data_IF_759507256517
#
_entry.id   IF_759507256517
#
_cell.length_a   1.000
_cell.length_b   1.000
_cell.length_c   1.000
_cell.angle_alpha   90.00
_cell.angle_beta   90.00
_cell.angle_gamma   90.00
#
_symmetry.space_group_name_H-M   'P 1'
#
loop_
_entity.id
_entity.type
_entity.pdbx_description
1 polymer ?
#
# COMPACT_ATOMS: atom_id res chain seq x y z
N UNK A 1 -2.26 -15.21 13.73
CA UNK A 1 -3.95 -15.61 14.87
C UNK A 1 -3.89 -16.95 14.08
N UNK A 2 -4.67 -17.77 15.41
CA UNK A 2 -5.25 -19.34 14.72
C UNK A 2 -6.57 -18.95 14.28
N UNK A 3 -7.22 -20.00 13.91
CA UNK A 3 -8.78 -19.47 13.89
C UNK A 3 -9.64 -19.57 15.27
N UNK A 4 -9.09 -19.51 16.31
CA UNK A 4 -9.53 -18.92 17.41
C UNK A 4 -9.04 -17.83 17.82
N UNK A 5 -8.49 -16.42 16.76
CA UNK A 5 -8.02 -14.76 17.09
C UNK A 5 -6.91 -14.67 18.06
N UNK A 6 -5.64 -15.60 18.51
CA UNK A 6 -4.54 -16.19 19.12
C UNK A 6 -3.31 -15.45 18.25
N UNK A 7 -2.86 -14.29 18.52
CA UNK A 7 -2.15 -13.37 17.90
C UNK A 7 -0.55 -14.40 17.81
N UNK A 8 -0.10 -14.46 16.28
CA UNK A 8 1.97 -15.23 17.27
C UNK A 8 2.81 -14.19 16.89
N UNK A 9 3.62 -13.99 18.06
CA UNK A 9 4.63 -13.51 17.91
C UNK A 9 5.58 -13.68 16.79
N UNK A 10 6.36 -12.73 15.84
CA UNK A 10 7.47 -12.95 15.13
C UNK A 10 8.64 -12.90 16.45
N UNK A 11 8.87 -13.90 16.57
CA UNK A 11 10.89 -13.97 16.76
C UNK A 11 11.48 -13.85 15.84
N UNK A 12 12.66 -13.01 16.05
CA UNK A 12 13.54 -12.99 14.84
C UNK A 12 14.91 -13.62 15.05
N UNK A 13 15.70 -14.52 14.24
CA UNK A 13 16.61 -14.98 14.91
C UNK A 13 17.79 -14.15 15.17
N UNK A 14 17.89 -13.23 15.26
CA UNK A 14 18.99 -12.57 15.56
C UNK A 14 18.79 -11.89 17.15
N UNK A 15 17.65 -12.03 17.89
CA UNK A 15 17.54 -11.86 19.14
C UNK A 15 17.88 -12.77 20.14
N UNK A 16 17.88 -13.91 19.64
CA UNK A 16 17.97 -15.11 20.45
C UNK A 16 20.08 -15.24 20.77
N UNK A 17 20.61 -15.07 21.55
CA UNK A 17 21.73 -15.73 22.08
C UNK A 17 21.09 -16.67 22.98
N UNK A 18 21.41 -18.02 21.52
CA UNK A 18 20.76 -19.44 22.35
C UNK A 18 22.00 -20.24 22.27
N UNK A 19 22.16 -20.70 23.63
CA UNK A 19 22.63 -21.88 23.87
C UNK A 19 21.28 -23.10 24.12
N UNK A 20 21.30 -23.25 22.43
CA UNK A 20 20.49 -24.25 22.32
C UNK A 20 21.19 -25.42 22.15
N UNK A 21 21.30 -26.15 23.88
CA UNK A 21 21.36 -27.78 23.90
C UNK A 21 20.60 -28.72 23.73
N UNK A 22 19.22 -28.10 22.73
CA UNK A 22 18.51 -29.37 22.34
C UNK A 22 18.04 -29.48 20.87
N UNK A 23 17.65 -29.95 20.24
CA UNK A 23 17.56 -30.86 18.64
C UNK A 23 15.83 -30.31 18.12
N UNK A 24 14.74 -30.45 19.38
CA UNK A 24 13.67 -30.58 19.46
C UNK A 24 13.34 -28.83 19.29
N UNK A 25 13.81 -27.68 20.13
CA UNK A 25 13.90 -26.43 20.33
C UNK A 25 14.28 -26.01 19.03
N UNK A 26 15.49 -26.54 17.98
CA UNK A 26 15.59 -25.83 16.99
C UNK A 26 14.86 -26.05 15.88
N UNK A 27 13.82 -27.44 16.23
CA UNK A 27 13.41 -27.75 15.05
C UNK A 27 11.88 -26.85 14.97
N UNK A 28 11.36 -26.84 16.04
CA UNK A 28 10.38 -25.87 16.81
C UNK A 28 10.43 -24.84 16.30
N UNK A 29 11.60 -23.95 16.62
CA UNK A 29 12.11 -22.83 15.93
C UNK A 29 12.06 -22.42 14.74
N UNK A 30 12.61 -23.54 13.59
CA UNK A 30 12.58 -23.58 12.20
C UNK A 30 11.35 -23.96 11.93
N UNK A 31 10.27 -24.32 12.45
CA UNK A 31 9.54 -24.70 12.18
C UNK A 31 8.20 -23.37 12.38
N UNK A 32 8.45 -22.24 13.16
CA UNK A 32 7.87 -21.30 13.52
C UNK A 32 8.45 -20.05 12.74
N UNK A 33 9.85 -20.23 11.97
CA UNK A 33 10.55 -19.33 11.24
C UNK A 33 9.50 -19.73 9.59
N UNK A 34 9.88 -20.51 8.87
CA UNK A 34 8.86 -21.05 8.06
C UNK A 34 7.38 -20.37 8.10
N UNK A 35 6.71 -20.27 9.29
CA UNK A 35 5.47 -19.97 9.17
C UNK A 35 5.63 -18.32 9.15
N UNK A 36 6.37 -17.75 9.77
CA UNK A 36 6.98 -16.24 9.50
C UNK A 36 7.06 -16.39 8.22
N UNK A 37 7.70 -16.88 7.56
CA UNK A 37 8.25 -16.09 6.18
C UNK A 37 6.90 -16.83 4.92
N UNK A 38 6.16 -17.58 5.43
CA UNK A 38 4.72 -17.80 5.09
C UNK A 38 3.55 -16.54 5.07
N UNK A 39 3.86 -16.34 6.47
CA UNK A 39 2.97 -15.30 6.61
C UNK A 39 3.27 -13.83 6.02
N UNK A 40 4.78 -13.23 6.27
CA UNK A 40 5.27 -12.09 5.59
C UNK A 40 5.11 -12.62 3.83
N UNK A 41 5.07 -13.78 3.30
CA UNK A 41 5.03 -14.10 2.01
C UNK A 41 3.38 -13.97 1.37
N UNK A 42 2.89 -14.20 2.58
CA UNK A 42 1.22 -14.08 2.20
C UNK A 42 0.97 -12.58 2.66
N UNK A 43 1.45 -11.88 3.27
CA UNK A 43 1.06 -10.63 3.07
C UNK A 43 1.51 -9.93 2.20
N UNK A 44 2.71 -10.02 1.83
CA UNK A 44 2.61 -9.60 0.03
C UNK A 44 1.97 -10.46 -1.02
N UNK A 45 1.35 -11.43 -0.85
CA UNK A 45 0.99 -12.17 -1.98
C UNK A 45 -0.64 -11.74 -1.76
N UNK A 46 -1.05 -11.50 -0.80
CA UNK A 46 -2.62 -10.82 -0.18
C UNK A 46 -2.90 -9.28 -1.18
N UNK A 47 -1.70 -8.29 -1.47
CA UNK A 47 -1.97 -7.26 -2.13
C UNK A 47 -2.01 -7.92 -3.83
N UNK A 48 -1.09 -8.87 -3.91
CA UNK A 48 -0.75 -9.16 -5.35
C UNK A 48 -2.69 -10.05 -5.71
N UNK A 49 -3.16 -10.67 -4.70
CA UNK A 49 -4.46 -11.16 -4.86
C UNK A 49 -5.32 -9.94 -4.94
N UNK A 50 -5.74 -9.10 -4.22
CA UNK A 50 -6.31 -8.11 -4.63
C UNK A 50 -6.77 -7.93 -6.29
N UNK A 51 -5.53 -7.80 -6.92
CA UNK A 51 -5.50 -7.49 -7.99
C UNK A 51 -5.73 -8.82 -9.33
N UNK A 52 -5.12 -9.73 -8.50
CA UNK A 52 -4.66 -11.09 -9.90
C UNK A 52 -6.15 -11.31 -9.60
N UNK A 53 -7.32 -11.62 -8.81
CA UNK A 53 -8.83 -11.34 -8.75
C UNK A 53 -9.38 -10.17 -9.13
N UNK A 54 -8.74 -9.12 -9.43
CA UNK A 54 -9.73 -7.51 -10.24
C UNK A 54 -10.23 -7.66 -11.28
N UNK A 55 -10.26 -8.58 -12.20
CA UNK A 55 -11.60 -9.57 -12.83
C UNK A 55 -12.21 -9.74 -12.22
N UNK A 56 -12.20 -10.41 -10.99
CA UNK A 56 -13.88 -10.87 -10.50
C UNK A 56 -14.07 -9.31 -9.76
N UNK A 57 -15.34 -9.43 -9.25
CA UNK A 57 -16.25 -8.84 -8.53
C UNK A 57 -15.48 -8.24 -7.14
N UNK A 58 -15.52 -7.56 -6.05
CA UNK A 58 -15.17 -7.53 -5.30
C UNK A 58 -15.92 -8.55 -4.55
N UNK A 59 -17.36 -8.08 -4.75
CA UNK A 59 -18.47 -8.39 -3.74
C UNK A 59 -19.45 -9.02 -5.03
N UNK A 60 -19.29 -10.32 -5.47
CA UNK A 60 -20.09 -10.63 -6.80
C UNK A 60 -21.91 -10.57 -7.04
N UNK A 61 -22.11 -10.45 -5.22
CA UNK A 61 -23.57 -10.83 -5.16
C UNK A 61 -24.06 -9.93 -4.68
N UNK A 62 -23.38 -8.13 -4.76
CA UNK A 62 -24.38 -6.90 -4.24
C UNK A 62 -24.70 -6.66 -5.42
N UNK A 63 -25.10 -6.90 -6.67
CA UNK A 63 -25.47 -6.53 -7.92
C UNK A 63 -26.87 -7.39 -7.19
N UNK A 64 -27.53 -8.40 -6.84
CA UNK A 64 -28.82 -9.22 -7.00
C UNK A 64 -28.88 -9.50 -5.56
N UNK A 65 -28.46 -9.51 -4.35
CA UNK A 65 -28.49 -9.92 -2.81
C UNK A 65 -28.34 -8.55 -2.30
N UNK A 66 -28.90 -8.67 -1.38
CA UNK A 66 -28.68 -7.58 0.23
C UNK A 66 -27.15 -8.40 0.90
N UNK A 67 -26.27 -7.73 1.32
CA UNK A 67 -25.20 -7.71 1.92
C UNK A 67 -25.68 -7.59 3.52
N UNK A 68 -24.69 -8.02 4.42
CA UNK A 68 -25.05 -7.86 5.83
C UNK A 68 -23.70 -7.21 5.92
N UNK A 69 -23.68 -6.50 7.46
CA UNK A 69 -22.56 -5.89 7.85
C UNK A 69 -21.21 -6.71 8.47
N UNK A 70 -21.87 -8.01 8.69
CA UNK A 70 -21.23 -8.81 9.23
C UNK A 70 -19.97 -9.76 7.92
N UNK A 71 -20.81 -9.66 6.92
CA UNK A 71 -20.02 -10.27 5.45
C UNK A 71 -18.72 -9.36 4.90
N UNK A 72 -18.67 -8.02 5.92
CA UNK A 72 -17.59 -6.94 5.87
C UNK A 72 -17.01 -6.73 6.72
N UNK A 73 -16.95 -7.37 8.01
CA UNK A 73 -15.89 -6.98 9.41
C UNK A 73 -14.38 -7.19 8.71
N UNK A 74 -13.85 -8.21 8.11
CA UNK A 74 -12.74 -8.89 8.23
C UNK A 74 -12.19 -7.67 6.65
N UNK A 75 -12.95 -6.96 5.96
CA UNK A 75 -12.62 -6.98 4.97
C UNK A 75 -11.64 -4.91 5.23
N UNK A 76 -10.38 -4.72 4.81
CA UNK A 76 -9.61 -3.63 4.49
C UNK A 76 -10.00 -2.16 4.58
N UNK A 77 -9.94 -1.22 4.71
CA UNK A 77 -10.73 0.20 4.65
C UNK A 77 -10.64 0.10 2.85
N UNK A 78 -9.40 -0.21 2.37
CA UNK A 78 -9.59 0.06 0.95
C UNK A 78 -10.35 -1.20 0.02
N UNK A 79 -10.64 -2.27 0.48
CA UNK A 79 -11.21 -3.13 -0.26
C UNK A 79 -12.73 -2.42 0.33
N UNK A 80 -13.14 -2.31 1.12
CA UNK A 80 -14.48 -1.35 1.29
C UNK A 80 -14.59 -0.48 0.17
N UNK A 81 -13.69 0.35 0.22
CA UNK A 81 -13.22 1.88 -0.42
C UNK A 81 -13.77 0.90 -2.17
N UNK A 82 -13.01 0.28 -2.51
CA UNK A 82 -12.88 -0.47 -3.82
C UNK A 82 -14.17 -1.08 -3.98
N UNK A 83 -14.89 -1.87 -3.59
CA UNK A 83 -16.06 -2.18 -3.34
C UNK A 83 -16.86 -1.94 -3.68
N UNK A 84 -17.36 -0.25 -2.80
CA UNK A 84 -18.42 0.29 -3.09
C UNK A 84 -17.84 1.12 -4.26
N UNK A 85 -17.41 1.29 -4.72
CA UNK A 85 -16.65 2.24 -6.41
C UNK A 85 -17.19 1.16 -7.18
N UNK A 86 -17.18 -0.11 -7.17
CA UNK A 86 -16.92 -1.15 -8.32
C UNK A 86 -18.74 -1.40 -8.13
N UNK A 87 -19.46 -1.34 -7.00
CA UNK A 87 -20.82 -0.51 -8.01
C UNK A 87 -21.05 0.33 -8.77
N UNK A 88 -20.41 1.19 -8.20
CA UNK A 88 -21.06 2.23 -9.51
C UNK A 88 -20.34 2.20 -11.13
N UNK A 89 -19.06 1.67 -11.07
CA UNK A 89 -18.00 1.11 -11.95
C UNK A 89 -18.95 0.18 -13.10
N UNK A 90 -19.56 -0.65 -12.31
CA UNK A 90 -20.12 -1.54 -13.28
C UNK A 90 -21.47 -1.68 -14.07
N UNK A 91 -21.81 -0.07 -13.69
CA UNK A 91 -23.02 0.96 -14.43
C UNK A 91 -22.53 1.77 -15.45
N UNK A 92 -20.86 1.79 -15.52
CA UNK A 92 -20.09 2.58 -16.68
C UNK A 92 -19.62 4.02 -15.82
N UNK A 93 -19.76 4.37 -14.92
CA UNK A 93 -19.16 5.46 -14.14
C UNK A 93 -17.76 5.64 -14.75
N UNK A 94 -17.38 6.67 -14.93
CA UNK A 94 -15.82 7.39 -14.71
C UNK A 94 -15.14 8.01 -13.48
N UNK A 95 -13.81 8.37 -13.09
CA UNK A 95 -13.98 8.73 -11.93
C UNK A 95 -13.04 9.44 -12.11
N UNK A 96 -12.67 10.38 -11.33
CA UNK A 96 -11.98 11.88 -11.05
C UNK A 96 -10.48 11.75 -10.51
N UNK A 97 -10.83 10.27 -9.05
CA UNK A 97 -9.94 9.43 -8.82
C UNK A 97 -8.85 9.07 -9.54
N UNK A 98 -7.57 9.80 -9.78
CA UNK A 98 -6.66 8.46 -10.93
C UNK A 98 -6.28 7.18 -10.65
N UNK A 99 -6.50 6.38 -9.17
CA UNK A 99 -5.95 5.44 -8.88
C UNK A 99 -7.83 4.48 -9.38
N UNK A 100 -8.40 4.95 -8.98
CA UNK A 100 -9.73 4.06 -9.55
C UNK A 100 -9.87 4.33 -11.03
N UNK A 101 -10.08 5.18 -11.44
CA UNK A 101 -9.84 5.01 -12.96
C UNK A 101 -8.87 4.30 -13.47
N UNK A 102 -7.63 4.11 -13.34
CA UNK A 102 -6.61 3.41 -13.57
C UNK A 102 -7.10 2.00 -13.05
N UNK A 103 -7.45 1.86 -12.01
CA UNK A 103 -7.82 0.20 -11.15
C UNK A 103 -9.11 -0.11 -12.40
N UNK A 104 -9.73 0.39 -12.86
CA UNK A 104 -11.49 0.08 -13.49
C UNK A 104 -11.08 0.05 -14.81
N UNK A 105 -9.72 0.45 -15.36
CA UNK A 105 -9.73 0.44 -16.45
C UNK A 105 -9.14 -0.68 -16.94
N UNK A 106 -8.40 -1.21 -15.98
CA UNK A 106 -7.63 -2.43 -16.23
C UNK A 106 -8.29 -3.86 -15.71
N UNK A 107 -9.69 -3.73 -15.10
CA UNK A 107 -10.66 -4.69 -15.12
C UNK A 107 -11.01 -4.86 -16.84
N UNK A 108 -11.18 -6.56 -16.80
CA UNK A 108 -11.71 -6.51 -18.61
C UNK A 108 -13.48 -6.26 -18.10
N UNK A 109 -14.07 -6.32 -17.79
CA UNK A 109 -15.88 -6.31 -17.74
C UNK A 109 -16.31 -4.53 -17.40
N UNK A 110 -15.13 -3.61 -17.67
CA UNK A 110 -15.47 -2.38 -17.15
C UNK A 110 -15.36 -1.56 -18.46
N UNK A 111 -16.62 -0.98 -18.64
CA UNK A 111 -16.60 0.18 -19.96
C UNK A 111 -17.08 1.49 -19.32
N UNK A 112 -16.36 2.75 -19.45
CA UNK A 112 -16.59 3.76 -19.06
C UNK A 112 -17.49 4.38 -20.30
N UNK A 113 -18.58 4.92 -19.27
CA UNK A 113 -20.02 5.36 -20.71
C UNK A 113 -20.28 6.91 -19.88
N UNK A 114 -20.15 6.98 -19.18
CA UNK A 114 -20.09 8.24 -18.35
C UNK A 114 -19.60 8.82 -17.61
N UNK A 115 -18.99 10.38 -17.34
CA UNK A 115 -18.04 11.22 -16.85
C UNK A 115 -18.77 10.98 -15.03
N UNK A 116 -18.15 11.36 -14.52
CA UNK A 116 -18.17 11.02 -12.75
C UNK A 116 -19.49 12.11 -12.62
N UNK A 117 -19.37 12.86 -13.58
CA UNK A 117 -20.29 14.29 -12.77
C UNK A 117 -21.86 14.10 -13.49
N UNK A 118 -21.28 13.57 -14.62
CA UNK A 118 -22.45 12.67 -15.76
C UNK A 118 -23.05 11.91 -15.62
N UNK A 119 -23.08 10.89 -14.25
CA UNK A 119 -23.04 10.00 -14.00
C UNK A 119 -25.04 9.68 -13.00
N UNK A 120 -25.58 9.13 -13.79
CA UNK A 120 -26.89 8.85 -13.48
C UNK A 120 -27.46 7.48 -12.72
N UNK A 121 -27.18 7.61 -10.99
CA UNK A 121 -27.60 6.54 -9.98
C UNK A 121 -28.84 6.31 -10.10
N UNK A 122 -29.99 6.74 -11.10
CA UNK A 122 -31.18 6.25 -11.31
C UNK A 122 -30.93 4.64 -11.82
N UNK A 123 -29.84 4.60 -12.54
CA UNK A 123 -29.48 3.02 -13.18
C UNK A 123 -29.55 2.47 -12.12
N UNK A 124 -28.92 2.71 -10.92
CA UNK A 124 -28.60 1.94 -9.53
C UNK A 124 -30.04 1.11 -9.17
N UNK A 125 -29.87 -0.35 -9.13
CA UNK A 125 -31.10 -1.18 -8.60
C UNK A 125 -31.57 -0.84 -7.08
N UNK A 126 -32.83 -1.15 -6.43
CA UNK A 126 -32.78 -0.72 -4.96
C UNK A 126 -31.71 -1.53 -4.30
N UNK A 127 -31.65 -2.82 -4.65
CA UNK A 127 -30.67 -3.73 -3.97
C UNK A 127 -29.10 -3.16 -3.64
N UNK A 128 -28.71 -2.45 -4.91
CA UNK A 128 -27.28 -2.20 -5.06
C UNK A 128 -27.38 -0.45 -4.12
N UNK A 129 -28.64 0.53 -4.42
CA UNK A 129 -28.60 1.72 -3.05
C UNK A 129 -28.28 1.36 -1.70
N UNK A 130 -29.20 0.36 -1.77
CA UNK A 130 -29.00 -0.34 -0.36
C UNK A 130 -27.65 -1.03 0.26
N UNK A 131 -27.09 -1.94 -0.30
CA UNK A 131 -25.66 -1.95 -0.15
C UNK A 131 -25.09 -1.17 -0.49
N UNK A 132 -24.50 -0.14 -0.87
CA UNK A 132 -23.96 0.96 -0.77
C UNK A 132 -23.85 1.43 0.18
N UNK A 133 -24.93 1.52 0.88
CA UNK A 133 -25.04 2.16 2.20
C UNK A 133 -24.70 1.50 3.58
N UNK A 134 -24.96 -0.16 3.52
CA UNK A 134 -24.17 -0.81 4.22
C UNK A 134 -22.52 -0.61 4.13
N UNK A 135 -22.03 -0.67 2.77
CA UNK A 135 -20.86 -0.58 2.56
C UNK A 135 -20.27 0.42 3.73
N UNK A 136 -21.21 1.92 3.31
CA UNK A 136 -20.60 3.47 3.69
C UNK A 136 -20.45 3.16 4.98
N UNK A 137 -21.53 2.19 6.19
CA UNK A 137 -21.58 2.34 7.08
C UNK A 137 -20.63 1.42 7.67
N UNK A 138 -20.12 0.49 6.71
CA UNK A 138 -18.68 -0.16 6.94
C UNK A 138 -17.51 0.32 7.34
N UNK A 139 -17.25 1.10 6.25
CA UNK A 139 -16.15 2.50 6.18
C UNK A 139 -16.13 3.23 6.64
N UNK A 140 -17.09 3.61 8.03
CA UNK A 140 -17.22 4.63 9.15
C UNK A 140 -17.18 3.62 10.13
N UNK A 141 -17.29 2.42 10.43
CA UNK A 141 -17.49 1.80 10.99
C UNK A 141 -15.84 1.56 11.84
N UNK A 142 -14.95 0.92 10.70
CA UNK A 142 -13.71 0.82 10.51
C UNK A 142 -12.67 1.94 10.43
N UNK A 143 -13.11 3.66 10.31
CA UNK A 143 -12.33 4.50 10.37
C UNK A 143 -12.95 4.96 11.90
N UNK A 144 -13.89 5.08 12.69
CA UNK A 144 -14.15 4.72 14.50
C UNK A 144 -13.13 4.10 15.08
N UNK A 145 -13.22 2.62 14.48
CA UNK A 145 -12.10 1.31 15.39
C UNK A 145 -10.65 1.87 14.69
N UNK A 146 -10.32 2.40 13.75
CA UNK A 146 -8.96 2.79 13.47
C UNK A 146 -9.21 4.15 13.74
N UNK A 147 -8.79 5.09 14.40
CA UNK A 147 -8.40 6.36 14.22
C UNK A 147 -7.47 6.88 13.72
N UNK A 148 -6.73 6.29 13.69
CA UNK A 148 -5.27 6.76 13.21
C UNK A 148 -5.19 6.12 11.03
N UNK A 149 -3.99 6.93 10.97
CA UNK A 149 -3.45 8.02 10.82
C UNK A 149 -3.90 9.37 11.19
N UNK A 150 -3.78 10.13 12.04
CA UNK A 150 -4.29 11.77 12.48
C UNK A 150 -3.23 12.83 11.99
N UNK A 151 -3.79 13.53 10.87
CA UNK A 151 -2.96 14.66 10.72
C UNK A 151 -2.96 15.98 11.31
N UNK A 152 -1.98 16.73 11.60
CA UNK A 152 -1.37 17.89 12.36
C UNK A 152 -0.92 18.55 11.58
N UNK A 153 -1.15 20.05 11.93
CA UNK A 153 -0.46 20.88 11.14
C UNK A 153 0.73 21.42 11.71
N UNK A 154 1.92 22.08 10.79
CA UNK A 154 2.89 22.19 11.75
C UNK A 154 2.77 23.19 12.35
N UNK A 155 3.59 23.40 13.70
CA UNK A 155 3.33 24.18 14.83
C UNK A 155 1.92 24.60 15.56
N UNK A 156 1.38 23.08 15.23
CA UNK A 156 0.10 23.21 16.35
C UNK A 156 0.68 22.14 17.44
N UNK A 157 0.24 22.37 18.49
CA UNK A 157 0.51 21.29 19.59
C UNK A 157 -0.82 20.78 19.98
N UNK A 158 -0.48 19.22 20.19
CA UNK A 158 -0.98 18.49 20.29
C UNK A 158 -1.05 17.27 21.20
N UNK A 159 -1.97 16.64 21.98
CA UNK A 159 -1.82 15.73 22.98
C UNK A 159 -1.91 14.10 22.32
N UNK A 160 -1.10 13.73 23.15
CA UNK A 160 -1.61 11.95 22.09
C UNK A 160 -0.88 10.54 23.13
N UNK A 161 -1.17 10.13 24.05
CA UNK A 161 -0.32 8.71 24.24
C UNK A 161 0.23 8.01 22.85
N UNK A 162 1.39 8.13 23.34
CA UNK A 162 2.30 8.01 22.21
C UNK A 162 3.21 6.43 22.44
N UNK A 163 3.41 6.38 23.78
CA UNK A 163 4.35 5.76 24.49
C UNK A 163 3.00 4.21 25.04
N UNK A 164 1.84 4.87 25.70
CA UNK A 164 1.11 3.08 25.86
C UNK A 164 0.96 3.14 26.82
N UNK A 165 1.76 4.75 27.82
CA UNK A 165 1.27 4.77 28.92
C UNK A 165 0.36 5.28 29.98
N UNK A 166 -0.51 5.54 29.16
CA UNK A 166 -2.29 5.95 29.24
C UNK A 166 -2.25 7.89 29.88
N UNK A 167 -0.82 8.25 29.23
CA UNK A 167 -0.95 9.53 29.69
C UNK A 167 -0.74 10.34 28.58
N UNK A 168 -1.22 11.33 28.16
CA UNK A 168 -0.75 12.17 26.65
C UNK A 168 0.35 12.71 26.76
N UNK A 169 1.13 12.83 25.75
CA UNK A 169 2.57 13.55 25.67
C UNK A 169 1.96 14.73 24.68
N UNK A 170 2.55 16.16 25.26
CA UNK A 170 2.42 17.29 24.69
C UNK A 170 3.57 17.34 22.77
N UNK A 171 2.92 16.82 21.85
CA UNK A 171 3.89 17.11 20.67
C UNK A 171 3.48 18.35 20.08
N UNK A 172 4.71 19.04 19.11
CA UNK A 172 4.64 19.58 18.06
C UNK A 172 6.23 19.42 17.08
N UNK A 173 5.51 19.42 15.89
CA UNK A 173 6.27 19.57 14.67
C UNK A 173 6.71 21.17 14.05
N UNK A 174 8.06 21.43 13.77
CA UNK A 174 8.10 23.19 13.90
C UNK A 174 9.16 22.83 12.87
N UNK A 175 9.03 23.68 11.50
CA UNK A 175 9.87 24.23 10.30
C UNK A 175 9.87 25.70 10.37
N UNK A 176 11.77 25.57 10.41
CA UNK A 176 12.26 26.60 9.92
C UNK A 176 13.18 26.63 9.00
N UNK A 177 13.22 27.41 7.93
CA UNK A 177 13.90 27.77 6.71
C UNK A 177 15.47 27.95 7.25
N UNK A 178 16.05 27.35 7.05
CA UNK A 178 17.72 27.29 7.48
C UNK A 178 18.26 27.99 6.06
N UNK A 179 19.16 29.41 6.84
CA UNK A 179 19.40 30.47 5.90
C UNK A 179 20.77 30.56 4.91
N UNK A 180 20.80 28.90 4.45
CA UNK A 180 22.16 28.70 3.63
C UNK A 180 21.62 27.94 2.58
N UNK A 181 21.53 27.95 1.53
CA UNK A 181 21.12 26.83 0.68
C UNK A 181 20.41 25.81 0.84
N UNK A 182 19.00 26.47 0.55
CA UNK A 182 17.70 25.62 0.78
C UNK A 182 17.68 24.25 1.57
N UNK A 183 17.77 24.45 2.57
CA UNK A 183 17.56 23.58 3.56
C UNK A 183 16.47 24.28 4.63
N UNK A 184 14.94 23.64 4.92
CA UNK A 184 14.48 23.23 6.41
C UNK A 184 15.28 22.61 7.39
N UNK A 185 15.27 23.34 8.80
CA UNK A 185 15.28 22.48 9.91
C UNK A 185 14.25 21.92 10.74
N UNK A 186 13.99 20.54 10.44
CA UNK A 186 12.46 20.59 11.48
C UNK A 186 13.04 19.48 12.83
N UNK A 187 12.63 20.34 13.44
CA UNK A 187 12.38 20.27 15.34
C UNK A 187 11.06 19.93 15.13
N UNK A 188 10.76 18.41 15.91
CA UNK A 188 9.79 17.42 16.89
C UNK A 188 10.41 17.89 18.19
N UNK A 189 9.28 18.06 18.82
CA UNK A 189 9.27 18.53 20.42
C UNK A 189 8.26 17.49 21.21
N UNK A 190 8.68 17.15 21.92
CA UNK A 190 7.72 16.33 23.06
C UNK A 190 8.08 16.05 24.19
N UNK A 191 7.28 16.80 24.80
CA UNK A 191 6.76 17.03 26.79
C UNK A 191 8.29 18.19 26.75
N UNK A 192 8.30 19.00 25.92
CA UNK A 192 9.49 20.25 25.86
C UNK A 192 10.81 19.64 25.42
N UNK A 193 10.74 18.86 25.23
CA UNK A 193 12.35 18.16 24.85
C UNK A 193 12.62 18.22 23.36
N UNK A 194 13.54 18.91 22.79
CA UNK A 194 13.37 19.09 21.43
C UNK A 194 14.19 18.27 20.43
N UNK A 195 14.12 17.48 19.15
CA UNK A 195 14.79 16.91 18.56
C UNK A 195 15.24 17.42 17.27
N UNK A 196 16.05 17.50 16.69
CA UNK A 196 16.53 18.24 15.22
C UNK A 196 16.25 16.73 14.52
N UNK A 197 15.37 16.94 13.61
CA UNK A 197 14.89 15.53 12.64
C UNK A 197 15.82 15.59 11.64
N UNK A 198 17.12 14.97 11.10
CA UNK A 198 17.59 14.77 10.14
C UNK A 198 18.59 16.08 9.63
N UNK A 199 19.90 15.34 9.35
CA UNK A 199 21.08 16.22 8.63
C UNK A 199 20.55 16.94 7.53
N UNK A 200 19.75 16.52 6.26
CA UNK A 200 19.24 16.62 5.09
C UNK A 200 17.73 17.62 5.79
N UNK A 201 17.64 18.65 5.54
CA UNK A 201 16.89 19.66 4.76
C UNK A 201 15.23 18.95 3.89
N UNK A 202 14.31 18.82 4.96
CA UNK A 202 13.22 18.63 4.17
C UNK A 202 12.84 19.49 3.38
N UNK A 203 12.40 19.28 2.14
CA UNK A 203 11.28 20.28 1.13
C UNK A 203 10.19 20.26 1.80
N UNK A 204 10.10 21.37 2.61
CA UNK A 204 8.67 21.45 2.65
C UNK A 204 7.26 22.35 1.67
N UNK A 205 6.74 21.86 1.48
CA UNK A 205 5.44 22.24 0.50
C UNK A 205 4.12 22.67 1.29
N UNK A 206 3.13 23.51 0.65
CA UNK A 206 2.05 23.64 1.49
C UNK A 206 1.16 21.70 1.37
N UNK A 207 2.00 20.86 1.07
CA UNK A 207 1.20 19.37 1.32
C UNK A 207 1.95 18.34 2.43
N UNK A 208 2.94 18.80 2.58
CA UNK A 208 3.97 18.64 3.59
C UNK A 208 4.51 19.23 4.60
N UNK A 209 3.61 20.71 4.75
CA UNK A 209 3.12 21.28 6.42
C UNK A 209 2.46 20.95 6.64
N UNK A 210 3.06 19.32 7.23
CA UNK A 210 1.85 18.52 8.57
C UNK A 210 3.24 17.72 9.13
N UNK A 211 2.06 16.73 10.46
CA UNK A 211 2.68 15.91 10.56
C UNK A 211 1.82 14.83 10.89
N UNK A 212 1.95 13.49 11.17
CA UNK A 212 0.96 12.48 11.69
C UNK A 212 1.54 11.78 12.88
N UNK A 213 0.41 11.45 13.75
CA UNK A 213 0.22 10.14 14.49
C UNK A 213 -0.26 9.25 14.16
N UNK A 214 0.47 8.36 13.71
CA UNK A 214 0.18 7.09 13.63
C UNK A 214 0.12 5.58 14.31
N UNK A 215 -0.60 4.85 13.79
CA UNK A 215 -0.67 3.44 14.09
C UNK A 215 -0.27 2.45 13.27
N UNK A 216 1.11 2.02 13.15
CA UNK A 216 1.35 0.78 12.28
C UNK A 216 1.20 -0.29 13.13
N UNK A 217 0.99 -0.84 14.05
CA UNK A 217 0.60 -1.81 14.85
C UNK A 217 -0.46 -1.94 15.70
N UNK A 218 -1.76 -1.94 15.19
CA UNK A 218 -2.80 -2.03 16.34
C UNK A 218 -2.80 -2.83 17.59
N UNK A 219 -2.15 -3.53 17.46
CA UNK A 219 -1.71 -4.57 18.63
C UNK A 219 -0.53 -4.69 19.77
N UNK A 220 0.05 -3.33 20.17
CA UNK A 220 0.53 -2.55 20.56
C UNK A 220 0.01 -1.19 21.11
N UNK A 221 0.48 -0.81 22.08
CA UNK A 221 -0.52 0.59 22.74
C UNK A 221 0.45 1.84 22.36
N UNK A 222 1.28 1.91 21.24
CA UNK A 222 2.43 2.41 21.10
C UNK A 222 2.34 3.80 19.31
N UNK A 223 2.15 4.76 19.35
CA UNK A 223 2.00 5.03 18.14
C UNK A 223 3.28 6.09 17.93
N UNK A 224 3.45 6.04 16.28
CA UNK A 224 4.99 6.51 16.13
C UNK A 224 4.29 7.65 15.23
N UNK A 225 5.53 9.00 15.51
CA UNK A 225 4.85 10.29 14.74
C UNK A 225 5.85 10.24 13.20
N UNK A 226 4.89 10.75 11.85
CA UNK A 226 5.59 10.54 10.73
C UNK A 226 5.64 12.02 10.65
N UNK A 227 6.78 12.56 9.68
CA UNK A 227 6.86 13.62 9.06
C UNK A 227 7.11 13.47 7.77
N UNK A 228 6.67 14.41 6.87
CA UNK A 228 7.06 14.13 5.41
C UNK A 228 7.98 15.12 4.65
N UNK A 229 8.66 14.43 3.57
CA UNK A 229 9.54 15.26 3.35
C UNK A 229 9.29 15.21 1.60
N UNK A 230 9.05 16.21 0.93
CA UNK A 230 9.17 16.19 -0.83
C UNK A 230 10.14 16.20 -1.77
N UNK A 231 11.28 15.98 -1.06
CA UNK A 231 12.88 15.68 -1.55
C UNK A 231 13.10 16.49 -2.81
N UNK A 232 14.10 16.58 -3.52
CA UNK A 232 14.35 17.49 -4.40
C UNK A 232 13.80 16.60 -5.92
N UNK A 233 12.89 16.97 -6.26
CA UNK A 233 12.51 16.33 -7.61
C UNK A 233 11.38 15.59 -7.42
N UNK A 234 10.47 15.33 -6.56
CA UNK A 234 9.42 14.46 -6.04
C UNK A 234 9.83 13.15 -5.63
N UNK A 235 11.18 13.25 -5.24
CA UNK A 235 11.63 11.77 -4.25
C UNK A 235 11.06 11.86 -2.48
N UNK A 236 9.76 11.81 -2.76
CA UNK A 236 9.22 11.67 -1.64
C UNK A 236 9.51 10.55 -0.72
N UNK A 237 9.61 11.10 0.75
CA UNK A 237 9.94 10.22 1.51
C UNK A 237 9.25 10.40 3.01
N UNK A 238 8.68 9.34 3.74
CA UNK A 238 8.01 10.00 4.87
C UNK A 238 8.82 9.04 6.30
N UNK A 239 9.32 9.91 7.11
CA UNK A 239 10.54 9.70 8.26
C UNK A 239 9.32 9.29 9.29
N UNK A 240 9.50 7.87 9.91
CA UNK A 240 9.16 7.63 11.28
C UNK A 240 9.83 7.85 12.42
N UNK A 241 9.55 8.37 13.44
CA UNK A 241 9.78 8.36 14.84
C UNK A 241 8.99 7.43 16.19
N UNK A 242 9.42 6.76 17.40
CA UNK A 242 9.06 6.34 18.32
C UNK A 242 9.57 7.14 19.35
N UNK A 243 8.50 7.33 20.13
CA UNK A 243 8.80 7.86 21.66
C UNK A 243 8.81 6.40 22.54
N UNK A 244 9.97 6.46 23.29
CA UNK A 244 9.72 5.46 24.34
C UNK A 244 9.48 5.74 25.81
N UNK A 245 9.05 6.78 25.99
CA UNK A 245 8.61 7.66 27.44
C UNK A 245 9.70 8.58 27.78
N UNK A 246 11.15 8.38 27.64
CA UNK A 246 11.94 9.17 27.50
C UNK A 246 13.13 9.72 26.25
N UNK A 247 13.12 9.27 25.38
CA UNK A 247 13.82 9.46 24.17
C UNK A 247 12.90 9.54 22.43
N UNK A 248 13.05 10.45 21.64
CA UNK A 248 12.65 9.66 20.22
C UNK A 248 13.53 9.25 19.70
N UNK A 249 13.31 8.68 19.26
CA UNK A 249 14.39 7.47 17.78
C UNK A 249 13.46 7.61 16.65
N UNK A 250 14.68 7.23 15.97
CA UNK A 250 14.59 7.28 14.31
C UNK A 250 13.92 5.63 14.04
N UNK A 251 12.80 5.41 13.66
CA UNK A 251 12.25 4.04 13.72
C UNK A 251 12.14 3.65 12.14
N UNK A 252 12.67 4.69 10.93
CA UNK A 252 12.58 4.25 9.73
C UNK A 252 12.18 4.79 8.84
N UNK A 253 12.28 4.71 7.54
CA UNK A 253 11.44 5.58 6.55
C UNK A 253 10.89 4.97 5.27
N UNK A 254 10.05 5.59 4.97
CA UNK A 254 9.14 5.11 3.37
C UNK A 254 9.26 6.00 2.41
N UNK A 255 9.68 5.20 1.40
CA UNK A 255 9.41 6.21 0.18
C UNK A 255 8.13 6.16 -0.30
N UNK A 256 7.64 7.34 -0.45
CA UNK A 256 6.44 8.17 -0.98
C UNK A 256 5.52 8.16 0.18
N UNK A 257 4.15 8.37 0.33
CA UNK A 257 3.39 8.89 1.07
C UNK A 257 2.56 8.04 1.24
N UNK A 258 2.36 7.12 2.53
CA UNK A 258 1.55 6.17 2.75
C UNK A 258 -0.04 6.60 2.97
N UNK A 259 -0.14 7.88 3.27
CA UNK A 259 -1.28 8.09 3.63
C UNK A 259 -2.51 8.92 2.17
N UNK A 260 -3.57 7.87 2.42
CA UNK A 260 -4.49 8.17 1.62
C UNK A 260 -4.99 9.35 0.03
N UNK A 261 -4.87 10.41 1.21
CA UNK A 261 -4.95 11.31 0.87
C UNK A 261 -4.05 12.05 -0.09
N UNK A 262 -2.61 12.03 0.51
CA UNK A 262 -1.42 12.55 -0.21
C UNK A 262 -0.80 11.68 -1.10
N UNK A 263 -1.08 9.92 -1.70
CA UNK A 263 -0.65 9.07 -2.59
C UNK A 263 -2.02 8.78 -3.48
N UNK A 264 -3.08 10.05 -3.11
CA UNK A 264 -4.32 9.57 -4.25
C UNK A 264 -4.66 8.34 -4.52
N UNK A 265 -4.52 7.27 -3.60
CA UNK A 265 -5.40 5.55 -4.15
C UNK A 265 -5.45 4.99 -2.60
N UNK A 266 -4.76 4.13 -2.07
CA UNK A 266 -4.60 3.27 -1.53
C UNK A 266 -4.50 3.86 0.11
N UNK A 267 -4.72 3.50 1.15
CA UNK A 267 -4.63 3.59 2.53
C UNK A 267 -3.54 2.81 2.85
N UNK A 268 -2.16 3.38 2.92
CA UNK A 268 -0.85 2.57 2.91
C UNK A 268 -0.44 1.66 4.47
N UNK A 269 -1.53 2.12 5.61
CA UNK A 269 -1.10 1.16 6.81
C UNK A 269 -1.85 -0.24 6.72
N UNK A 270 -1.33 -1.35 6.86
CA UNK A 270 -1.94 -2.71 7.08
C UNK A 270 -2.56 -2.55 8.49
N UNK A 271 -2.33 -1.63 9.43
CA UNK A 271 -2.71 -2.32 10.95
C UNK A 271 -1.82 -3.36 11.56
N UNK A 272 -1.62 -4.14 10.98
CA UNK A 272 -0.68 -5.43 11.23
C UNK A 272 0.40 -5.17 10.83
N UNK A 273 1.61 -3.93 11.37
CA UNK A 273 3.27 -3.45 11.28
C UNK A 273 3.55 -4.02 9.82
N UNK A 274 2.62 -3.65 8.64
CA UNK A 274 2.78 -3.18 7.75
C UNK A 274 2.37 -2.18 6.81
N UNK A 275 3.52 -1.80 6.00
CA UNK A 275 3.03 -0.27 5.50
C UNK A 275 3.69 -0.19 3.91
N UNK A 276 2.31 -0.20 3.25
CA UNK A 276 2.93 0.27 1.51
C UNK A 276 3.12 1.41 1.89
N UNK A 277 4.50 1.79 0.27
CA UNK A 277 5.38 2.98 0.33
C UNK A 277 4.88 3.24 -1.57
N UNK A 278 6.39 3.74 -2.13
CA UNK A 278 6.35 3.81 -3.21
C UNK A 278 7.75 3.58 -3.40
N UNK A 279 7.91 2.65 -4.73
CA UNK A 279 9.37 2.34 -4.98
C UNK A 279 9.43 2.44 -6.46
N UNK A 280 10.51 2.92 -7.04
CA UNK A 280 10.41 3.78 -8.58
C UNK A 280 11.49 2.39 -9.09
N UNK A 281 10.62 2.02 -10.24
CA UNK A 281 11.34 0.76 -11.40
C UNK A 281 12.01 1.47 -12.77
N UNK A 282 12.79 0.93 -13.34
CA UNK A 282 13.16 1.65 -14.63
C UNK A 282 13.08 0.16 -15.66
N UNK A 283 12.18 -0.15 -15.56
CA UNK A 283 11.90 -1.83 -16.38
C UNK A 283 11.28 -1.27 -17.56
N UNK A 284 11.80 -1.43 -18.57
CA UNK A 284 10.84 -0.96 -20.10
C UNK A 284 10.81 0.45 -19.76
N UNK A 285 10.10 1.32 -18.42
CA UNK A 285 9.80 2.49 -18.57
C UNK A 285 9.92 2.89 -17.07
N UNK A 286 10.28 4.28 -17.00
CA UNK A 286 10.06 4.80 -15.78
C UNK A 286 8.73 4.63 -15.17
N UNK A 287 8.71 3.40 -14.14
CA UNK A 287 7.11 3.63 -13.41
C UNK A 287 7.18 3.58 -11.36
N UNK A 288 6.19 3.33 -11.04
CA UNK A 288 6.10 3.72 -9.71
C UNK A 288 5.29 2.25 -9.25
N UNK A 289 5.76 1.74 -8.33
CA UNK A 289 5.30 0.07 -7.62
C UNK A 289 4.94 0.46 -5.97
N UNK A 290 3.81 -0.44 -5.71
CA UNK A 290 3.92 -0.09 -4.21
C UNK A 290 4.72 -0.91 -3.32
N UNK A 291 6.04 -0.58 -2.80
CA UNK A 291 6.50 -1.16 -1.90
C UNK A 291 6.07 -1.44 -0.55
N UNK A 292 6.63 -2.33 0.10
CA UNK A 292 6.08 -3.22 1.42
C UNK A 292 7.27 -3.14 2.32
N UNK A 293 7.26 -2.53 3.39
CA UNK A 293 7.88 -2.38 4.72
C UNK A 293 6.90 -2.94 5.62
N UNK A 294 7.59 -3.75 6.79
CA UNK A 294 7.87 -4.11 7.71
C UNK A 294 8.48 -3.49 9.22
N UNK A 295 7.13 -3.08 10.21
CA UNK A 295 7.40 -2.49 10.89
C UNK A 295 7.68 -3.70 12.37
N UNK A 296 8.85 -3.96 13.09
CA UNK A 296 9.48 -4.65 14.02
C UNK A 296 9.11 -3.81 15.37
N UNK A 297 7.90 -3.85 15.74
CA UNK A 297 7.37 -3.43 17.05
C UNK A 297 8.43 -3.44 18.52
N UNK A 298 9.05 -4.42 18.39
CA UNK A 298 9.67 -5.01 19.62
C UNK A 298 11.49 -3.81 19.21
N UNK A 299 11.81 -3.62 18.29
CA UNK A 299 13.09 -2.75 17.54
C UNK A 299 13.06 -1.59 17.42
N UNK A 300 11.37 -0.82 17.30
CA UNK A 300 10.63 -0.01 16.90
C UNK A 300 11.73 0.36 15.44
N UNK A 301 11.45 -0.35 14.65
CA UNK A 301 12.57 -0.13 13.16
C UNK A 301 11.21 -0.61 12.49
N UNK A 302 11.55 0.08 11.05
CA UNK A 302 11.04 -0.31 9.76
C UNK A 302 12.20 -0.70 8.70
N UNK A 303 11.68 -2.04 8.37
CA UNK A 303 12.53 -2.57 6.98
C UNK A 303 11.86 -2.76 5.76
N UNK A 304 12.41 -2.39 5.03
CA UNK A 304 12.02 -2.70 3.30
C UNK A 304 11.95 -4.08 3.41
N UNK A 305 11.07 -4.73 2.69
CA UNK A 305 10.75 -6.34 2.21
C UNK A 305 11.14 -6.35 0.30
N UNK A 306 12.64 -6.58 0.64
CA UNK A 306 12.94 -6.84 -1.19
C UNK A 306 12.67 -8.20 -1.24
N UNK A 307 11.60 -8.25 -2.59
CA UNK A 307 11.57 -9.12 -3.01
C UNK A 307 9.75 -9.40 -3.76
N UNK A 308 9.77 -10.46 -4.29
CA UNK A 308 8.05 -10.89 -4.35
C UNK A 308 8.00 -9.87 -5.96
N UNK A 309 6.39 -10.04 -6.04
CA UNK A 309 5.78 -8.85 -7.13
C UNK A 309 5.03 -8.14 -6.34
N UNK A 310 5.50 -6.59 -6.97
CA UNK A 310 5.54 -5.61 -6.38
C UNK A 310 3.87 -4.58 -7.45
N UNK A 311 3.10 -4.66 -7.24
CA UNK A 311 1.89 -3.99 -7.88
C UNK A 311 2.20 -2.28 -8.51
N UNK A 312 1.77 -2.21 -9.56
CA UNK A 312 1.97 -0.88 -10.29
C UNK A 312 1.05 -0.19 -9.38
N UNK A 313 1.47 1.12 -9.51
CA UNK A 313 0.85 2.31 -8.53
C UNK A 313 -0.53 2.53 -9.66
N UNK A 314 -0.11 2.72 -10.87
CA UNK A 314 -1.01 3.21 -11.92
C UNK A 314 -1.17 2.34 -12.95
N UNK A 315 -2.33 2.21 -13.15
CA UNK A 315 -2.55 0.93 -14.37
C UNK A 315 -2.46 1.43 -15.60
N UNK A 316 -1.40 1.88 -16.53
CA UNK A 316 -1.82 2.60 -17.82
C UNK A 316 -1.99 1.64 -18.85
N UNK A 317 -2.83 2.09 -20.19
CA UNK A 317 -2.83 1.02 -21.16
C UNK A 317 -1.55 0.96 -22.09
N UNK A 318 -1.56 -0.08 -22.39
CA UNK A 318 0.15 0.06 -23.63
C UNK A 318 -0.41 -0.47 -24.70
N UNK A 319 -0.33 0.29 -25.54
CA UNK A 319 -1.52 -0.45 -27.00
C UNK A 319 -0.39 -1.58 -27.66
N UNK A 320 -0.76 -2.42 -27.97
CA UNK A 320 0.08 -3.22 -28.37
C UNK A 320 0.26 -3.65 -30.49
N UNK A 321 1.47 -3.46 -30.48
CA UNK A 321 1.34 -3.44 -32.13
C UNK A 321 2.01 -4.12 -33.37
N UNK A 322 2.57 -5.41 -32.01
CA UNK A 322 2.95 -6.82 -32.57
C UNK A 322 1.79 -7.51 -31.42
N UNK A 323 1.84 -8.85 -31.76
CA UNK A 323 1.81 -10.01 -30.93
C UNK A 323 2.53 -10.16 -29.78
N UNK A 324 2.32 -10.23 -28.68
CA UNK A 324 2.43 -10.32 -27.36
C UNK A 324 2.70 -12.09 -26.65
N UNK A 325 3.54 -12.43 -26.89
CA UNK A 325 3.45 -13.66 -26.00
C UNK A 325 4.25 -13.64 -24.24
N UNK A 326 3.05 -14.11 -23.54
CA UNK A 326 3.21 -14.20 -22.43
C UNK A 326 3.14 -15.58 -21.69
N UNK A 327 4.06 -15.60 -20.99
CA UNK A 327 4.46 -16.99 -20.14
C UNK A 327 3.18 -17.14 -18.76
N UNK A 328 2.87 -18.70 -18.52
CA UNK A 328 1.64 -18.96 -17.90
C UNK A 328 2.61 -18.54 -16.36
N UNK A 329 3.71 -18.57 -15.82
CA UNK A 329 4.55 -18.63 -15.10
C UNK A 329 6.08 -17.53 -15.14
N UNK A 330 6.48 -17.43 -13.82
CA UNK A 330 7.99 -16.83 -14.13
C UNK A 330 9.26 -17.65 -14.88
N UNK A 331 8.78 -18.05 -15.41
CA UNK A 331 9.62 -18.92 -16.14
C UNK A 331 9.34 -19.18 -17.65
N UNK A 332 10.67 -18.82 -18.34
CA UNK A 332 10.88 -18.97 -19.64
C UNK A 332 10.81 -19.90 -20.47
N UNK A 333 10.50 -21.18 -19.91
CA UNK A 333 10.40 -22.30 -20.02
C UNK A 333 8.45 -22.66 -20.21
N UNK A 334 7.59 -21.99 -19.09
CA UNK A 334 6.45 -22.38 -19.26
C UNK A 334 5.58 -22.78 -20.27
N UNK A 335 4.31 -22.80 -20.11
CA UNK A 335 3.67 -22.63 -21.57
C UNK A 335 3.47 -20.93 -21.69
N UNK A 336 2.92 -20.64 -22.72
CA UNK A 336 2.70 -19.38 -23.04
C UNK A 336 1.40 -19.02 -23.83
N UNK A 337 0.83 -18.24 -23.80
CA UNK A 337 -0.81 -17.51 -24.35
C UNK A 337 0.00 -16.24 -24.69
N UNK A 338 -1.32 -16.24 -26.00
CA UNK A 338 -0.44 -14.86 -26.81
C UNK A 338 -1.64 -14.41 -26.86
N UNK A 339 -1.03 -12.52 -26.37
CA UNK A 339 -2.42 -11.25 -26.58
C UNK A 339 -2.17 -10.69 -28.14
N UNK A 340 -3.01 -10.95 -28.97
CA UNK A 340 -2.80 -10.23 -29.97
C UNK A 340 -2.49 -8.64 -30.21
N UNK A 341 -1.91 -8.50 -31.43
CA UNK A 341 -1.67 -6.79 -32.03
C UNK A 341 -3.03 -6.27 -31.94
N UNK A 342 -3.39 -4.78 -31.80
CA UNK A 342 -3.82 -3.88 -31.46
C UNK A 342 -5.14 -3.79 -30.50
N UNK A 343 -4.61 -4.75 -29.18
CA UNK A 343 -4.92 -4.79 -27.83
C UNK A 343 -4.44 -3.73 -27.15
N UNK A 344 -4.82 -3.49 -26.36
CA UNK A 344 -5.22 -2.76 -24.93
C UNK A 344 -3.84 -3.71 -23.78
N UNK A 345 -2.87 -3.61 -23.19
CA UNK A 345 -2.58 -4.32 -22.08
C UNK A 345 -2.07 -3.64 -20.77
N UNK A 346 -2.62 -3.92 -19.80
CA UNK A 346 -1.45 -3.37 -18.15
C UNK A 346 -0.97 -4.04 -17.96
N UNK A 347 0.22 -3.43 -17.27
CA UNK A 347 0.95 -3.84 -16.23
C UNK A 347 0.48 -3.76 -14.65
N UNK A 348 0.25 -4.87 -14.33
CA UNK A 348 -0.73 -5.17 -13.17
C UNK A 348 0.86 -5.41 -11.98
N UNK A 349 1.98 -5.52 -12.27
CA UNK A 349 2.77 -5.79 -10.91
C UNK A 349 4.11 -6.35 -11.51
N UNK A 350 5.52 -6.17 -10.70
CA UNK A 350 6.59 -6.39 -11.21
C UNK A 350 7.67 -6.97 -10.19
N UNK A 351 8.00 -7.47 -10.19
CA UNK A 351 9.95 -7.76 -9.49
C UNK A 351 10.72 -6.75 -9.35
N UNK A 352 10.23 -5.98 -9.94
CA UNK A 352 11.16 -4.81 -10.27
C UNK A 352 12.23 -4.95 -10.54
N UNK A 353 12.91 -5.84 -11.20
CA UNK A 353 13.96 -6.61 -11.91
C UNK A 353 13.77 -7.43 -13.24
N UNK A 354 13.15 -8.00 -13.61
CA UNK A 354 12.72 -8.74 -14.56
C UNK A 354 11.94 -9.22 -15.27
N UNK A 355 10.75 -9.50 -14.29
CA UNK A 355 9.36 -9.79 -14.43
C UNK A 355 8.20 -8.74 -14.62
N UNK A 356 7.27 -9.06 -15.49
CA UNK A 356 6.14 -8.16 -15.25
C UNK A 356 4.84 -9.13 -15.51
N UNK A 357 3.73 -9.12 -14.95
CA UNK A 357 2.63 -9.68 -14.75
C UNK A 357 1.94 -8.40 -15.52
N UNK A 358 0.99 -8.77 -16.70
CA UNK A 358 0.36 -8.43 -17.46
C UNK A 358 -0.86 -9.08 -17.93
N UNK A 359 -2.02 -7.96 -17.75
CA UNK A 359 -3.63 -8.42 -17.61
C UNK A 359 -3.68 -7.72 -19.35
N UNK A 360 -4.08 -8.36 -20.19
CA UNK A 360 -5.17 -7.44 -21.65
C UNK A 360 -6.16 -7.68 -20.61
N UNK A 361 -7.08 -6.35 -22.13
CA UNK A 361 -8.36 -5.91 -21.77
C UNK A 361 -9.38 -7.31 -22.08
N UNK A 362 -9.24 -7.94 -22.51
CA UNK A 362 -9.99 -9.13 -22.97
C UNK A 362 -9.63 -10.09 -22.13
N UNK A 363 -9.24 -10.29 -20.92
CA UNK A 363 -8.38 -10.76 -19.60
C UNK A 363 -7.81 -11.64 -19.93
N UNK A 364 -7.00 -12.13 -21.12
CA UNK A 364 -5.98 -12.81 -21.43
C UNK A 364 -4.66 -12.30 -20.71
N UNK A 365 -4.22 -13.14 -19.51
CA UNK A 365 -3.11 -12.46 -18.91
C UNK A 365 -1.56 -13.57 -18.50
N UNK A 366 -0.61 -13.36 -18.14
CA UNK A 366 0.37 -13.90 -17.85
C UNK A 366 1.66 -12.68 -17.64
N UNK A 367 2.77 -13.39 -17.95
CA UNK A 367 4.11 -12.69 -17.19
C UNK A 367 4.70 -12.57 -18.78
N UNK A 368 5.92 -10.80 -18.87
CA UNK A 368 6.30 -11.21 -20.02
C UNK A 368 7.97 -11.06 -18.93
N UNK A 369 9.17 -11.33 -19.34
CA UNK A 369 10.39 -11.33 -18.91
C UNK A 369 11.11 -10.08 -19.66
N UNK A 370 11.84 -9.49 -19.15
CA UNK A 370 12.61 -8.37 -19.72
C UNK A 370 13.99 -8.50 -19.13
N UNK A 371 14.85 -8.17 -20.55
CA UNK A 371 15.98 -7.83 -20.60
C UNK A 371 16.24 -6.89 -20.90
N UNK A 372 17.42 -6.27 -20.31
CA UNK A 372 17.39 -4.36 -20.23
C UNK A 372 16.12 -4.14 -20.81
N UNK A 373 16.17 -3.09 -21.86
CA UNK A 373 15.22 -2.59 -22.34
C UNK A 373 14.45 -2.98 -23.16
N UNK A 374 14.30 -4.69 -23.57
CA UNK A 374 13.57 -5.37 -24.09
C UNK A 374 13.36 -6.84 -23.65
N UNK A 375 11.73 -6.34 -23.98
CA UNK A 375 10.83 -8.13 -23.60
C UNK A 375 11.24 -9.27 -24.66
N UNK A 376 11.53 -9.70 -23.99
CA UNK A 376 11.86 -11.40 -24.33
C UNK A 376 11.48 -12.30 -25.43
N UNK A 377 11.33 -12.14 -26.93
CA UNK A 377 10.95 -12.28 -27.70
C UNK A 377 10.03 -11.85 -28.62
N UNK A 378 9.93 -10.41 -28.08
CA UNK A 378 9.50 -9.52 -29.14
C UNK A 378 10.14 -8.24 -29.68
N UNK A 379 11.44 -7.97 -28.67
CA UNK A 379 12.19 -7.05 -28.82
C UNK A 379 11.92 -5.88 -28.01
N UNK A 380 12.62 -4.43 -28.61
CA UNK A 380 11.90 -3.18 -28.18
C UNK A 380 10.87 -2.93 -28.58
N UNK A 381 9.41 -2.78 -27.30
CA UNK A 381 8.61 -1.94 -27.11
C UNK A 381 8.59 -1.11 -28.30
N UNK A 382 7.79 -1.20 -29.91
CA UNK A 382 8.30 0.27 -30.59
C UNK A 382 8.01 1.53 -29.93
N UNK A 383 8.91 2.18 -29.90
CA UNK A 383 8.94 3.59 -30.05
C UNK A 383 9.16 4.03 -31.54
N UNK A 384 7.71 4.42 -32.41
CA UNK A 384 7.68 4.91 -33.33
C UNK A 384 7.44 6.47 -33.56
#
# INVERSE_FOLDING_TARGET
YTDDGVLYEVVRPTDVSCDVENEDTLNEYQGMMQQSDTVVQNAVIDTQNLHKDADQYIIPVSMTQTISADSLINMSDNDLWLARNEIYARHGRGFTNEYLQSYFNACSWYEKTAETDAFDESVLSQTEKDNLKVIQEAEKTYADEHPYPKEYKTGQKVMEDIDGDGREEEIRYDVKESGDYAGYSCILTVNGTSYELCEYAAMVTPETDCFYVTDINAYDDSLEIAVLDDGPSGDYVTYFYRYDGNTLEFAGEVTGFPFKEKNGGINGFTGQSGIYGTIRTDILETAYLNGYWWYDSDAGKLEYIDGGMHQYKYFTPHRLYVDLPLWKAMDQNSEQVTVSSGQDVFFISSDAKEWIYVRAKDGTEGYIHVDGENVSNVGRPGTE
#
